data_IF_029035759257
#
_entry.id   IF_029035759257
#
_cell.length_a   1.000
_cell.length_b   1.000
_cell.length_c   1.000
_cell.angle_alpha   90.00
_cell.angle_beta   90.00
_cell.angle_gamma   90.00
#
_symmetry.space_group_name_H-M   'P 1'
#
loop_
_entity.id
_entity.type
_entity.pdbx_description
1 polymer ?
#
# COMPACT_ATOMS: atom_id res chain seq x y z
N UNK A 1 -13.66 -13.27 8.82
CA UNK A 1 -13.31 -12.33 9.26
C UNK A 1 -11.56 -11.86 9.19
N UNK A 2 -10.94 -11.03 8.21
CA UNK A 2 -9.73 -10.70 8.22
C UNK A 2 -8.35 -11.31 9.71
N UNK A 3 -7.71 -12.00 9.45
CA UNK A 3 -7.13 -12.45 10.25
C UNK A 3 -6.43 -11.93 11.05
N UNK A 4 -6.01 -10.33 10.48
CA UNK A 4 -5.75 -9.17 11.47
C UNK A 4 -6.18 -8.91 12.96
N UNK A 5 -7.88 -8.79 12.67
CA UNK A 5 -8.56 -8.57 13.16
C UNK A 5 -8.97 -9.79 14.16
N UNK A 6 -8.82 -10.49 13.87
CA UNK A 6 -8.90 -11.94 14.84
C UNK A 6 -7.33 -11.75 15.61
N UNK A 7 -6.36 -11.53 15.39
CA UNK A 7 -5.20 -11.35 16.26
C UNK A 7 -5.20 -9.89 16.91
N UNK A 8 -5.95 -8.90 16.66
CA UNK A 8 -6.15 -7.78 17.26
C UNK A 8 -7.12 -8.00 18.73
N UNK A 9 -8.46 -9.10 18.06
CA UNK A 9 -8.85 -8.91 19.27
C UNK A 9 -8.46 -9.94 20.36
N UNK A 10 -6.75 -11.27 20.15
CA UNK A 10 -6.56 -12.06 20.94
C UNK A 10 -6.01 -11.65 22.17
N UNK A 11 -5.07 -10.41 21.55
CA UNK A 11 -3.88 -10.03 22.33
C UNK A 11 -4.21 -8.29 22.33
N UNK A 12 -3.97 -7.77 24.23
CA UNK A 12 -4.17 -6.18 24.07
C UNK A 12 -3.29 -5.27 23.47
N UNK A 13 -2.07 -6.50 23.18
CA UNK A 13 -0.77 -5.68 22.40
C UNK A 13 -0.44 -5.61 20.63
N UNK A 14 -1.49 -6.23 20.69
CA UNK A 14 -1.57 -6.05 19.04
C UNK A 14 -2.83 -5.57 18.42
N UNK A 15 -3.67 -4.63 19.48
CA UNK A 15 -4.75 -3.80 18.89
C UNK A 15 -4.24 -2.73 18.13
N UNK A 16 -3.25 -2.45 18.08
CA UNK A 16 -2.88 -1.04 17.25
C UNK A 16 -1.67 -1.70 15.86
N UNK A 17 -2.12 -3.15 15.61
CA UNK A 17 -1.23 -3.81 14.45
C UNK A 17 -1.66 -3.77 13.34
N UNK A 18 -1.33 -3.15 12.30
CA UNK A 18 -1.43 -3.04 11.45
C UNK A 18 -0.68 -3.38 9.93
N UNK A 19 -0.82 -3.85 8.85
CA UNK A 19 -0.16 -4.36 7.60
C UNK A 19 -0.26 -3.20 6.40
N UNK A 20 1.17 -3.38 5.75
CA UNK A 20 0.43 -3.17 3.96
C UNK A 20 0.43 -4.11 3.03
N UNK A 21 -0.26 -3.93 1.85
CA UNK A 21 -0.74 -4.87 0.85
C UNK A 21 -0.57 -4.82 -0.67
N UNK A 22 0.35 -5.19 -0.93
CA UNK A 22 0.31 -5.32 -3.03
C UNK A 22 0.64 -6.68 -2.98
N UNK A 23 -1.11 -6.97 -4.04
CA UNK A 23 -1.23 -8.11 -4.67
C UNK A 23 -1.46 -7.89 -5.89
N UNK A 24 -0.58 -8.87 -7.12
CA UNK A 24 -0.80 -8.88 -8.33
C UNK A 24 -1.35 -10.56 -8.41
N UNK A 25 -2.51 -10.00 -9.62
CA UNK A 25 -2.88 -11.26 -10.40
C UNK A 25 -3.16 -11.25 -11.32
N UNK A 26 -2.37 -12.51 -12.09
CA UNK A 26 -2.18 -12.89 -13.87
C UNK A 26 -2.88 -13.91 -14.22
N UNK A 27 -3.98 -13.50 -14.96
CA UNK A 27 -4.13 -14.36 -15.91
C UNK A 27 -3.92 -14.19 -17.57
N UNK A 28 -2.95 -15.64 -17.66
CA UNK A 28 -2.18 -15.80 -18.30
C UNK A 28 -2.75 -16.40 -19.99
N UNK A 29 -4.12 -16.96 -19.49
CA UNK A 29 -5.16 -17.69 -20.60
C UNK A 29 -5.45 -16.36 -21.42
N UNK A 30 -5.95 -14.90 -20.62
CA UNK A 30 -6.62 -13.76 -21.09
C UNK A 30 -5.46 -12.78 -21.27
N UNK A 31 -4.11 -13.05 -21.02
CA UNK A 31 -2.72 -11.99 -21.09
C UNK A 31 -3.48 -10.56 -20.50
N UNK A 32 -4.09 -11.13 -19.10
CA UNK A 32 -4.68 -9.72 -18.18
C UNK A 32 -3.73 -10.07 -16.47
N UNK A 33 -3.73 -8.67 -16.31
CA UNK A 33 -3.07 -8.35 -15.06
C UNK A 33 -3.82 -7.86 -13.80
N UNK A 34 -4.49 -8.00 -12.90
CA UNK A 34 -4.72 -6.82 -12.25
C UNK A 34 -3.92 -6.73 -10.97
N UNK A 35 -4.01 -5.49 -9.88
CA UNK A 35 -3.16 -5.16 -9.07
C UNK A 35 -4.36 -4.60 -7.96
N UNK A 36 -4.29 -5.19 -6.22
CA UNK A 36 -4.77 -4.14 -5.16
C UNK A 36 -3.45 -3.76 -4.42
N UNK A 37 -3.57 -2.61 -3.62
CA UNK A 37 -2.49 -2.28 -2.97
C UNK A 37 -3.41 -1.44 -1.63
N UNK A 38 -2.92 -1.28 -0.35
CA UNK A 38 -3.01 -0.41 0.91
C UNK A 38 -1.73 -0.05 1.04
N UNK A 39 -1.66 0.91 1.82
CA UNK A 39 -0.04 1.41 2.08
C UNK A 39 0.64 2.09 1.25
N UNK A 40 1.98 1.83 1.27
CA UNK A 40 3.22 2.30 0.62
C UNK A 40 3.83 1.16 0.01
N UNK A 41 3.64 -0.26 -0.06
CA UNK A 41 3.80 -0.97 -0.59
C UNK A 41 3.59 -0.92 -2.16
N UNK A 42 4.42 -1.09 -3.14
CA UNK A 42 4.05 -1.01 -4.89
C UNK A 42 4.36 -2.48 -5.63
N UNK A 43 3.84 -2.08 -6.67
CA UNK A 43 3.59 -2.97 -7.79
C UNK A 43 4.08 -1.98 -9.11
N UNK A 44 5.13 -2.51 -9.58
CA UNK A 44 5.57 -2.33 -10.87
C UNK A 44 5.62 -3.09 -12.23
N UNK A 45 5.55 -3.36 -12.99
CA UNK A 45 5.61 -3.44 -14.10
C UNK A 45 7.16 -3.27 -15.10
N UNK A 46 8.08 -3.97 -15.30
CA UNK A 46 9.03 -3.74 -15.72
C UNK A 46 8.92 -4.12 -17.28
N UNK A 47 8.98 -3.63 -18.32
CA UNK A 47 9.09 -3.80 -19.78
C UNK A 47 9.90 -3.18 -20.33
N UNK A 48 10.51 -3.86 -21.32
CA UNK A 48 11.80 -3.16 -22.34
C UNK A 48 12.95 -2.13 -21.58
N UNK A 49 13.09 -2.45 -20.35
CA UNK A 49 13.93 -1.99 -19.54
C UNK A 49 13.48 -0.61 -18.96
N UNK A 50 12.23 -0.59 -19.38
CA UNK A 50 11.32 0.43 -18.70
C UNK A 50 10.55 0.21 -17.30
N UNK A 51 10.82 0.97 -16.27
CA UNK A 51 9.96 0.58 -14.81
C UNK A 51 9.00 1.18 -14.80
N UNK A 52 7.71 0.85 -15.01
CA UNK A 52 6.58 1.51 -14.44
C UNK A 52 5.88 1.57 -13.41
N UNK A 53 5.72 2.79 -12.65
CA UNK A 53 5.01 2.25 -11.30
C UNK A 53 2.96 2.10 -11.75
N UNK A 54 2.58 1.50 -11.17
CA UNK A 54 1.03 1.00 -11.11
C UNK A 54 0.77 1.00 -10.16
N UNK A 55 1.24 1.69 -8.65
CA UNK A 55 0.38 1.73 -7.38
C UNK A 55 1.07 3.39 -7.00
N UNK A 56 -0.34 4.15 -6.47
CA UNK A 56 0.33 5.42 -5.56
C UNK A 56 0.16 5.08 -4.31
N UNK A 57 1.56 5.82 -3.49
CA UNK A 57 1.51 5.46 -1.78
C UNK A 57 0.27 5.70 -1.38
N UNK A 58 -0.37 5.08 -0.55
CA UNK A 58 -1.30 5.74 0.61
C UNK A 58 -0.04 6.67 2.13
N UNK A 59 0.36 7.70 1.40
CA UNK A 59 1.31 8.08 2.59
C UNK A 59 1.23 9.97 2.29
N UNK A 60 1.28 10.27 3.54
CA UNK A 60 0.88 11.74 3.61
C UNK A 60 2.04 12.46 2.59
N UNK A 61 3.06 12.45 2.79
CA UNK A 61 4.14 12.53 1.08
C UNK A 61 3.79 12.60 -0.29
N UNK A 62 3.33 11.55 -0.16
CA UNK A 62 3.02 10.94 -1.71
C UNK A 62 1.62 12.14 -1.56
N UNK A 63 0.51 12.51 -0.81
CA UNK A 63 -0.92 13.50 -0.69
C UNK A 63 -0.12 14.55 -0.71
N UNK A 64 0.81 15.34 0.03
CA UNK A 64 2.05 16.79 -0.26
C UNK A 64 2.15 17.09 -1.57
N UNK A 65 2.90 16.22 -2.59
CA UNK A 65 3.46 16.16 -3.79
C UNK A 65 2.37 16.02 -4.49
N UNK A 66 1.59 15.85 -4.63
CA UNK A 66 -0.20 15.63 -5.13
C UNK A 66 -0.12 17.20 -5.13
N UNK A 67 -0.55 17.70 -4.03
CA UNK A 67 -1.35 18.94 -3.88
C UNK A 67 -0.37 19.76 -4.31
N UNK A 68 1.03 19.42 -4.68
CA UNK A 68 2.23 20.49 -5.27
C UNK A 68 2.76 21.34 -3.89
N UNK A 69 2.66 20.54 -2.94
CA UNK A 69 3.60 21.12 -2.04
C UNK A 69 4.95 20.29 -1.71
N UNK A 70 5.72 21.24 -1.25
CA UNK A 70 7.01 20.62 -1.04
C UNK A 70 7.23 19.89 0.73
N UNK A 71 7.55 18.47 0.63
CA UNK A 71 7.64 17.94 1.94
C UNK A 71 8.72 18.59 2.76
N UNK A 72 8.16 19.72 3.66
CA UNK A 72 9.34 20.78 4.45
C UNK A 72 9.55 20.11 6.12
N UNK A 73 9.31 19.05 6.54
CA UNK A 73 9.95 17.98 7.59
C UNK A 73 8.89 17.00 8.22
N UNK A 74 7.91 16.18 7.10
CA UNK A 74 6.92 15.76 7.66
C UNK A 74 7.64 14.31 7.18
N UNK A 75 7.82 13.14 8.05
CA UNK A 75 8.08 11.83 8.12
C UNK A 75 7.47 11.39 6.55
N UNK A 76 8.10 10.59 5.44
CA UNK A 76 7.63 10.13 4.27
C UNK A 76 6.75 9.25 4.36
N UNK A 77 7.31 8.25 6.00
CA UNK A 77 6.90 6.91 6.30
C UNK A 77 5.23 7.56 6.68
N UNK A 78 4.85 8.21 6.91
CA UNK A 78 3.59 8.18 7.71
C UNK A 78 2.54 8.11 6.36
N UNK A 79 1.82 6.92 6.92
CA UNK A 79 0.49 5.93 6.26
C UNK A 79 -0.55 6.61 6.79
N UNK A 80 -1.34 7.24 5.71
CA UNK A 80 -3.25 7.24 6.01
C UNK A 80 -4.07 6.36 5.92
N UNK A 81 -3.16 5.33 5.11
CA UNK A 81 -3.85 3.73 5.14
C UNK A 81 -3.22 2.22 5.00
N UNK A 82 -4.04 1.79 5.69
CA UNK A 82 -2.86 0.33 6.05
C UNK A 82 -4.03 -0.63 6.42
N UNK A 83 -4.20 -2.41 6.21
CA UNK A 83 -5.15 -3.09 6.36
C UNK A 83 -4.92 -3.12 8.23
N UNK A 84 -6.19 -2.75 8.83
CA UNK A 84 -6.28 -2.65 10.40
C UNK A 84 -6.01 -1.98 11.06
N UNK A 85 -5.82 -0.73 10.23
CA UNK A 85 -5.76 0.98 10.80
C UNK A 85 -7.08 1.01 11.11
N UNK A 86 -7.50 1.74 12.10
CA UNK A 86 -8.70 2.49 12.50
C UNK A 86 -8.84 4.09 11.61
#
# INVERSE_FOLDING_TARGET
RLALHEAQGKNPKYSRMSTTLAALFIDREKQRAWWAHAGDSRVYHFRRGVLHEVTRDHSLAQQLKEAGYENTGINSNLLYNALGAE
#
